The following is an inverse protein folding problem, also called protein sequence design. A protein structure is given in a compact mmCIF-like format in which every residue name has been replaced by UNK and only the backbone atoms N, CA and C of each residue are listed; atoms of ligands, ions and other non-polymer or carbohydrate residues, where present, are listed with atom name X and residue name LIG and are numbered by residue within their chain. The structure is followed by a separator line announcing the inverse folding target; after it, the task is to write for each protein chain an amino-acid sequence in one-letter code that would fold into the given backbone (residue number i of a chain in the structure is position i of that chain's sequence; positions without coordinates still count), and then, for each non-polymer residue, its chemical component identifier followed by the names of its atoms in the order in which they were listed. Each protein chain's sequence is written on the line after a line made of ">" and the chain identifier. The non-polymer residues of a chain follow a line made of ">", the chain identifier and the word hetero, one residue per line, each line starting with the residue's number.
data_IF_636436913542
#
_entry.id   IF_636436913542
#
_cell.length_a   1.000
_cell.length_b   1.000
_cell.length_c   1.000
_cell.angle_alpha   90.00
_cell.angle_beta   90.00
_cell.angle_gamma   90.00
#
_symmetry.space_group_name_H-M   'P 1'
#
loop_
_entity.id
_entity.type
_entity.pdbx_description
1 polymer ?
#
# COMPACT_ATOMS: atom_id res chain seq x y z
N UNK A 1 7.12 1.83 19.19
CA UNK A 1 6.07 1.92 18.07
C UNK A 1 5.86 0.39 17.56
N UNK A 2 4.86 0.07 17.03
CA UNK A 2 4.60 -1.16 16.81
C UNK A 2 5.36 -2.35 15.70
N UNK A 3 6.36 -3.13 15.98
CA UNK A 3 7.39 -3.63 15.11
C UNK A 3 6.72 -3.79 13.57
N UNK A 4 5.64 -3.89 12.93
CA UNK A 4 4.80 -4.05 11.84
C UNK A 4 4.54 -3.21 11.23
N UNK A 5 4.46 -1.89 11.70
CA UNK A 5 4.68 -0.46 10.99
C UNK A 5 5.87 -0.40 10.53
N UNK A 6 5.51 0.55 8.99
CA UNK A 6 6.66 0.84 8.34
C UNK A 6 6.71 2.79 8.61
N UNK A 7 7.65 3.00 8.76
CA UNK A 7 8.44 4.66 8.94
C UNK A 7 7.42 5.29 8.03
N UNK A 8 7.79 4.87 6.74
CA UNK A 8 6.82 5.75 5.59
C UNK A 8 5.93 5.12 4.70
N UNK A 9 4.36 4.92 4.76
CA UNK A 9 3.66 4.44 3.82
C UNK A 9 4.29 4.14 2.22
N UNK A 10 3.62 2.83 1.64
CA UNK A 10 4.10 2.64 0.26
C UNK A 10 2.33 2.89 -0.45
N UNK A 11 2.75 4.34 -1.53
CA UNK A 11 0.82 4.29 -2.14
C UNK A 11 1.09 3.64 -2.85
N UNK A 12 -0.19 2.43 -3.38
CA UNK A 12 -0.17 2.04 -4.74
C UNK A 12 -1.83 2.24 -5.41
N UNK A 13 -1.84 2.10 -6.04
CA UNK A 13 -3.17 2.35 -6.96
C UNK A 13 -3.43 0.47 -6.89
N UNK A 14 -5.35 0.60 -6.39
CA UNK A 14 -5.88 -0.98 -6.38
C UNK A 14 -6.97 -0.60 -7.29
N UNK A 15 -7.31 -1.64 -7.84
CA UNK A 15 -8.50 -1.49 -8.36
C UNK A 15 -8.32 -0.62 -9.82
N UNK A 16 -9.67 0.48 -9.45
CA UNK A 16 -9.92 1.43 -10.76
C UNK A 16 -8.88 2.60 -10.60
N UNK A 17 -7.35 2.02 -10.17
CA UNK A 17 -6.35 3.42 -10.12
C UNK A 17 -6.20 4.45 -8.53
N UNK A 18 -7.24 3.40 -7.77
CA UNK A 18 -7.43 4.82 -6.25
C UNK A 18 -5.85 4.75 -5.81
N UNK A 19 -5.43 5.23 -4.79
CA UNK A 19 -4.12 5.57 -4.35
C UNK A 19 -4.85 5.72 -3.00
N UNK A 20 -3.91 4.24 -2.35
CA UNK A 20 -3.76 3.36 -0.68
C UNK A 20 -3.14 3.25 -0.41
N UNK A 21 -2.51 3.84 0.85
CA UNK A 21 -1.87 4.04 1.52
C UNK A 21 -1.09 2.24 2.31
N UNK A 22 0.02 1.87 1.92
CA UNK A 22 0.03 0.42 2.90
C UNK A 22 0.65 0.91 3.95
N UNK A 23 0.89 0.93 4.90
CA UNK A 23 1.78 1.61 6.03
C UNK A 23 1.89 0.55 6.96
N UNK A 24 2.02 -1.09 6.91
CA UNK A 24 2.09 -2.14 7.43
C UNK A 24 2.36 -3.51 6.71
N UNK A 25 3.51 -4.17 7.33
CA UNK A 25 3.62 -5.25 6.80
C UNK A 25 2.48 -5.85 6.62
N UNK A 26 1.45 -5.96 7.64
CA UNK A 26 0.01 -6.94 7.28
C UNK A 26 -0.48 -6.04 6.23
N UNK A 27 -0.93 -5.03 6.21
CA UNK A 27 -1.37 -4.86 5.04
C UNK A 27 -0.66 -5.07 3.56
N UNK A 28 0.35 -5.05 3.30
CA UNK A 28 1.45 -5.22 2.56
C UNK A 28 0.71 -6.66 2.33
N UNK A 29 0.94 -7.91 3.33
CA UNK A 29 0.87 -9.01 2.56
C UNK A 29 -0.35 -9.32 2.28
N UNK A 30 -1.54 -8.88 2.78
CA UNK A 30 -2.95 -8.88 2.57
C UNK A 30 -2.98 -8.26 1.00
N UNK A 31 -2.33 -7.09 0.24
CA UNK A 31 -2.14 -6.76 -1.16
C UNK A 31 -1.91 -8.26 -1.94
N UNK A 32 -0.20 -8.79 -1.61
CA UNK A 32 0.24 -9.70 -1.84
C UNK A 32 -0.21 -11.37 -2.01
N UNK A 33 -1.22 -11.27 -0.71
CA UNK A 33 -2.03 -12.80 -0.91
C UNK A 33 -3.39 -12.85 -2.02
N UNK A 34 -3.53 -11.38 -2.18
CA UNK A 34 -4.80 -11.36 -3.08
C UNK A 34 -4.14 -10.74 -4.55
N UNK A 35 -2.94 -11.44 -4.77
CA UNK A 35 -2.40 -10.98 -6.16
C UNK A 35 -2.91 -12.52 -6.99
N UNK A 36 -3.45 -11.98 -8.24
CA UNK A 36 -3.81 -13.11 -8.94
C UNK A 36 -2.63 -14.09 -9.49
N UNK A 37 -2.99 -15.39 -9.48
CA UNK A 37 -1.78 -16.36 -9.43
C UNK A 37 -1.10 -16.13 -10.49
N UNK A 38 -1.77 -15.78 -12.34
CA UNK A 38 -1.38 -15.57 -13.50
C UNK A 38 -0.53 -14.32 -13.41
N UNK A 39 -0.50 -13.90 -12.46
CA UNK A 39 0.82 -12.59 -12.07
C UNK A 39 2.13 -12.78 -11.35
N UNK A 40 1.37 -13.71 -10.79
CA UNK A 40 2.58 -13.76 -9.49
C UNK A 40 4.13 -14.43 -10.46
N UNK A 41 5.18 -13.78 -9.76
CA UNK A 41 6.50 -13.42 -10.41
C UNK A 41 7.52 -13.52 -8.85
N UNK A 42 8.93 -13.83 -9.63
CA UNK A 42 9.58 -13.72 -8.34
C UNK A 42 9.90 -12.91 -7.55
N UNK A 43 9.29 -11.23 -8.16
CA UNK A 43 9.41 -10.07 -6.94
C UNK A 43 8.43 -10.44 -6.09
N UNK A 44 7.05 -11.46 -6.33
CA UNK A 44 5.49 -11.16 -5.77
C UNK A 44 6.39 -12.42 -4.61
N UNK A 45 6.87 -13.41 -5.11
CA UNK A 45 7.13 -13.98 -4.10
C UNK A 45 8.33 -13.58 -3.03
N UNK A 46 9.39 -12.81 -3.51
CA UNK A 46 10.35 -11.96 -2.68
C UNK A 46 9.68 -11.26 -1.70
N UNK A 47 8.57 -10.61 -2.05
CA UNK A 47 7.54 -9.80 -1.23
C UNK A 47 6.97 -10.14 -0.03
N UNK A 48 6.21 -11.61 -0.67
CA UNK A 48 5.74 -12.30 0.57
C UNK A 48 6.10 -13.02 1.37
N UNK A 49 8.04 -13.24 0.84
CA UNK A 49 8.60 -14.09 1.76
C UNK A 49 9.16 -12.97 3.05
N UNK A 50 9.64 -11.80 2.07
CA UNK A 50 9.76 -10.62 3.32
C UNK A 50 8.92 -10.29 4.24
N UNK A 51 7.70 -9.98 3.94
CA UNK A 51 6.68 -9.71 4.85
C UNK A 51 6.21 -11.06 5.79
N UNK A 52 6.51 -11.97 5.57
CA UNK A 52 6.53 -12.86 6.63
C UNK A 52 7.59 -13.44 7.61
N UNK A 53 8.25 -13.04 6.92
CA UNK A 53 9.74 -12.78 7.73
C UNK A 53 9.73 -11.57 8.87
N UNK A 54 9.18 -10.60 8.62
CA UNK A 54 8.90 -9.50 9.43
C UNK A 54 7.53 -9.62 10.46
N UNK A 55 6.92 -9.90 10.19
CA UNK A 55 5.82 -11.01 10.90
C UNK A 55 5.98 -11.42 11.98
N UNK A 56 7.29 -12.51 11.76
CA UNK A 56 7.82 -13.37 12.70
C UNK A 56 8.82 -12.46 13.44
N UNK A 57 9.28 -11.21 12.74
CA UNK A 57 10.32 -10.36 13.96
C UNK A 57 12.01 -10.70 13.02
N UNK A 58 11.67 -11.19 12.51
CA UNK A 58 13.29 -11.85 11.98
C UNK A 58 14.04 -10.90 11.16
N UNK A 59 13.48 -9.86 10.34
CA UNK A 59 13.87 -8.64 9.53
C UNK A 59 12.85 -7.64 10.09
N UNK A 60 13.29 -6.19 9.71
CA UNK A 60 12.71 -4.88 10.45
C UNK A 60 11.14 -5.09 9.06
N UNK A 61 10.69 -4.43 9.93
CA UNK A 61 9.47 -3.83 9.12
C UNK A 61 9.63 -2.88 7.32
N UNK A 62 11.05 -2.14 7.33
CA UNK A 62 11.33 -1.48 5.96
C UNK A 62 11.68 -2.25 5.49
N UNK A 63 12.68 -3.42 5.73
CA UNK A 63 13.17 -4.19 4.91
C UNK A 63 12.18 -4.90 4.05
N UNK A 64 11.14 -5.28 4.67
CA UNK A 64 9.79 -5.83 3.84
C UNK A 64 9.04 -4.77 3.24
N UNK A 65 9.37 -3.66 3.60
CA UNK A 65 8.66 -2.61 2.91
C UNK A 65 9.20 -2.26 2.03
N UNK A 66 10.84 -2.89 1.52
CA UNK A 66 11.54 -1.94 0.54
C UNK A 66 11.20 -3.30 -1.01
N UNK A 67 11.34 -4.23 -0.12
CA UNK A 67 10.67 -5.30 -1.34
C UNK A 67 9.21 -5.39 -1.63
N UNK A 68 8.33 -4.92 -0.72
CA UNK A 68 7.35 -4.87 -1.20
C UNK A 68 7.08 -3.37 -2.37
N UNK A 69 7.35 -2.34 -2.30
CA UNK A 69 7.85 -1.44 -3.01
C UNK A 69 8.47 -1.58 -4.21
N UNK A 70 9.49 -2.45 -4.30
CA UNK A 70 10.08 -2.90 -5.24
C UNK A 70 9.41 -4.54 -6.09
N UNK A 71 8.67 -5.06 -5.81
CA UNK A 71 7.38 -5.85 -6.39
C UNK A 71 6.04 -4.74 -6.78
N UNK A 72 5.75 -3.53 -6.21
CA UNK A 72 4.55 -2.85 -6.55
C UNK A 72 5.32 -1.64 -7.58
N UNK A 73 6.82 -1.38 -7.78
CA UNK A 73 7.30 -0.07 -9.09
C UNK A 73 7.08 -1.86 -10.08
N UNK A 74 7.47 -2.57 -9.81
CA UNK A 74 7.86 -3.77 -11.07
C UNK A 74 6.59 -3.77 -11.99
N UNK A 75 5.49 -4.10 -10.99
CA UNK A 75 4.23 -4.42 -11.59
C UNK A 75 3.40 -3.13 -11.82
N UNK A 76 4.02 -1.68 -11.53
CA UNK A 76 3.55 -0.35 -12.15
C UNK A 76 1.88 -0.05 -11.46
N UNK A 77 2.42 -1.02 -10.18
CA UNK A 77 1.28 -0.31 -8.88
C UNK A 77 1.84 0.74 -8.14
N UNK A 78 2.91 1.37 -8.25
CA UNK A 78 2.98 2.66 -7.35
C UNK A 78 3.06 3.22 -7.87
N UNK A 79 1.87 4.97 -6.94
CA UNK A 79 0.97 5.64 -7.44
C UNK A 79 2.24 6.72 -7.62
N UNK A 80 2.13 7.34 -8.53
CA UNK A 80 3.25 8.60 -9.10
C UNK A 80 2.74 9.78 -7.93
N UNK A 81 3.95 9.92 -8.10
CA UNK A 81 4.59 11.08 -6.61
C UNK A 81 3.62 12.47 -6.86
N UNK A 82 2.27 12.81 -6.55
CA UNK A 82 1.03 12.98 -6.40
C UNK A 82 1.59 14.09 -4.99
N UNK A 83 2.61 15.20 -5.29
CA UNK A 83 1.82 15.89 -4.06
C UNK A 83 0.79 16.47 -4.20
N UNK A 84 -0.06 16.12 -2.66
CA UNK A 84 -1.06 15.82 -2.87
C UNK A 84 -2.49 16.94 -3.19
N UNK A 85 -2.88 16.95 -4.45
CA UNK A 85 -3.85 17.61 -4.64
C UNK A 85 -5.29 16.46 -3.97
N UNK A 86 -5.31 16.71 -2.48
CA UNK A 86 -6.28 16.03 -2.08
C UNK A 86 -7.83 16.89 -3.03
N UNK A 87 -8.27 15.77 -3.90
CA UNK A 87 -9.59 16.48 -4.41
C UNK A 87 -10.82 15.93 -2.71
N UNK A 88 -10.44 16.65 -2.15
CA UNK A 88 -11.48 16.60 -1.09
C UNK A 88 -12.53 17.47 -1.17
N UNK A 89 -14.03 17.07 -0.97
CA UNK A 89 -15.50 17.76 -0.77
C UNK A 89 -15.53 18.64 -2.33
N UNK A 90 -16.94 17.67 -2.79
CA UNK A 90 -17.83 18.37 -2.93
C UNK A 90 -19.44 17.38 -2.32
N UNK A 91 -19.06 16.82 -1.65
CA UNK A 91 -20.39 16.49 -0.91
C UNK A 91 -20.58 17.80 -0.71
N UNK A 92 -22.02 17.95 -1.27
CA UNK A 92 -23.61 18.31 -0.62
C UNK A 92 -23.91 18.83 0.75
N UNK A 93 -24.42 19.77 1.18
CA UNK A 93 -25.03 20.70 2.31
C UNK A 93 -24.72 21.99 2.96
N UNK A 94 -25.22 22.85 2.36
CA UNK A 94 -26.46 23.75 4.07
C UNK A 94 -26.88 24.71 2.60
N UNK A 95 -27.96 24.22 2.40
CA UNK A 95 -28.98 25.71 2.52
C UNK A 95 -30.00 25.30 3.68
N UNK A 96 -29.38 26.19 4.64
CA UNK A 96 -31.16 26.87 5.35
C UNK A 96 -30.88 28.66 5.14
N UNK A 97 -32.27 29.21 5.12
CA UNK A 97 -32.38 30.34 5.44
C UNK A 97 -33.17 31.53 4.59
N UNK A 98 -34.00 31.20 4.49
CA UNK A 98 -34.35 32.79 3.77
C UNK A 98 -35.95 32.84 4.58
N UNK A 99 -36.21 33.48 5.44
CA UNK A 99 -37.54 34.21 5.79
C UNK A 99 -39.00 33.59 5.92
#
# INVERSE_FOLDING_TARGET
>A
MKPDVFNEPVTILIGLGFPTEVRSVIDAYRHLAEWPASMRDTAHSMALKACRAALRGEIEADTARGLFAAFAAKHDLLAPDVDVISASRHSHDKDPHVR
#
